data_IF_464509934140
#
_entry.id   IF_464509934140
#
_cell.length_a   1.000
_cell.length_b   1.000
_cell.length_c   1.000
_cell.angle_alpha   90.00
_cell.angle_beta   90.00
_cell.angle_gamma   90.00
#
_symmetry.space_group_name_H-M   'P 1'
#
loop_
_entity.id
_entity.type
_entity.pdbx_description
1 polymer ?
#
# COMPACT_ATOMS: atom_id res chain seq x y z
N UNK A 1 -23.37 16.57 -10.40
CA UNK A 1 -22.17 17.13 -10.98
C UNK A 1 -21.99 18.45 -10.37
N UNK A 2 -20.95 19.24 -9.56
CA UNK A 2 -20.76 20.06 -8.79
C UNK A 2 -19.82 20.80 -9.50
N UNK A 3 -19.58 21.06 -10.57
CA UNK A 3 -18.62 21.76 -11.43
C UNK A 3 -17.37 21.71 -11.35
N UNK A 4 -16.63 21.25 -10.73
CA UNK A 4 -15.24 21.19 -10.29
C UNK A 4 -14.74 20.16 -11.20
N UNK A 5 -13.47 20.57 -11.54
CA UNK A 5 -12.79 19.92 -12.59
C UNK A 5 -12.05 18.52 -11.79
N UNK A 6 -12.48 17.36 -12.55
CA UNK A 6 -11.89 15.86 -12.16
C UNK A 6 -10.98 15.66 -13.45
N UNK A 7 -9.98 14.80 -13.04
CA UNK A 7 -9.28 14.06 -14.08
C UNK A 7 -9.79 12.98 -15.22
N UNK A 8 -11.24 12.43 -14.49
CA UNK A 8 -12.02 12.48 -15.59
C UNK A 8 -12.75 13.36 -16.85
N UNK A 9 -13.42 14.47 -16.16
CA UNK A 9 -14.05 15.38 -17.02
C UNK A 9 -13.30 16.80 -17.65
N UNK A 10 -11.95 16.61 -17.28
CA UNK A 10 -11.17 17.98 -17.41
C UNK A 10 -10.04 17.65 -18.89
N UNK A 11 -10.40 17.74 -19.99
CA UNK A 11 -9.69 17.42 -21.55
C UNK A 11 -8.88 19.19 -21.49
N UNK A 12 -9.57 20.12 -20.94
CA UNK A 12 -8.88 21.45 -20.57
C UNK A 12 -9.33 21.76 -19.31
N UNK A 13 -7.33 22.55 -18.50
CA UNK A 13 -7.80 22.98 -17.33
C UNK A 13 -8.82 24.08 -17.20
N UNK A 14 -9.59 24.26 -16.55
CA UNK A 14 -10.35 25.47 -16.44
C UNK A 14 -9.64 26.58 -16.30
N UNK A 15 -9.96 28.30 -16.76
CA UNK A 15 -9.19 29.47 -16.70
C UNK A 15 -9.47 29.59 -15.08
N UNK A 16 -10.84 29.36 -14.27
CA UNK A 16 -10.85 30.25 -12.98
C UNK A 16 -10.30 29.08 -12.13
N UNK A 17 -9.64 27.78 -12.19
CA UNK A 17 -8.76 27.20 -11.11
C UNK A 17 -7.18 27.02 -11.59
N UNK A 18 -6.68 27.77 -12.77
CA UNK A 18 -5.31 27.78 -13.33
C UNK A 18 -4.67 29.30 -12.10
N UNK A 19 -3.48 28.69 -11.59
CA UNK A 19 -2.53 29.34 -10.94
C UNK A 19 -2.67 30.60 -11.32
N UNK A 20 -2.94 31.72 -11.30
CA UNK A 20 -2.35 33.15 -11.44
C UNK A 20 -0.83 33.60 -11.21
N UNK A 21 -0.48 33.67 -12.83
CA UNK A 21 1.56 33.62 -12.68
C UNK A 21 1.64 34.94 -11.61
N UNK A 22 0.62 36.02 -11.13
CA UNK A 22 1.39 37.25 -10.58
C UNK A 22 1.28 36.70 -9.18
N UNK A 23 0.70 35.55 -8.78
CA UNK A 23 0.39 35.13 -7.81
C UNK A 23 1.43 34.47 -7.35
N UNK A 24 2.25 33.95 -7.98
CA UNK A 24 3.72 32.50 -7.93
C UNK A 24 4.78 33.14 -7.56
N UNK A 25 5.51 32.74 -6.77
CA UNK A 25 7.17 33.21 -6.66
C UNK A 25 7.52 32.24 -7.42
N UNK A 26 8.56 33.45 -8.70
CA UNK A 26 9.66 32.92 -9.43
C UNK A 26 10.86 32.70 -8.80
N UNK A 27 11.80 31.75 -8.78
CA UNK A 27 13.04 31.74 -8.10
C UNK A 27 14.02 31.64 -8.70
N UNK A 28 15.00 31.98 -9.00
CA UNK A 28 16.04 31.37 -10.03
C UNK A 28 17.44 31.17 -9.36
N UNK A 29 18.36 30.22 -9.39
CA UNK A 29 19.27 29.82 -9.09
C UNK A 29 20.72 29.28 -10.40
N UNK A 30 21.27 29.98 -10.58
CA UNK A 30 22.18 29.99 -11.69
C UNK A 30 21.11 29.68 -13.27
N UNK A 31 21.06 28.65 -13.69
CA UNK A 31 20.38 28.38 -14.54
C UNK A 31 18.94 27.48 -14.45
N UNK A 32 18.37 27.26 -13.23
CA UNK A 32 17.48 26.53 -12.76
C UNK A 32 16.52 27.70 -12.76
N UNK A 33 15.06 28.10 -12.80
CA UNK A 33 13.83 28.24 -12.54
C UNK A 33 12.72 27.42 -11.55
N UNK A 34 12.79 27.81 -10.44
CA UNK A 34 11.76 26.88 -9.57
C UNK A 34 10.78 27.67 -9.05
N UNK A 35 9.54 27.48 -8.44
CA UNK A 35 8.25 28.31 -8.57
C UNK A 35 7.49 27.52 -7.22
N UNK A 36 7.34 28.35 -6.53
CA UNK A 36 6.36 27.64 -5.26
C UNK A 36 5.31 28.44 -4.83
N UNK A 37 4.32 27.84 -4.23
CA UNK A 37 3.27 28.07 -3.68
C UNK A 37 2.58 27.56 -3.03
N UNK A 38 1.74 27.85 -1.81
CA UNK A 38 0.97 27.37 -0.71
C UNK A 38 -0.09 26.46 -1.43
N UNK A 39 -0.44 25.45 -1.03
CA UNK A 39 -1.91 24.85 -1.43
C UNK A 39 -2.51 24.34 -0.13
N UNK A 40 -3.69 24.49 -0.36
CA UNK A 40 -4.72 24.40 0.98
C UNK A 40 -5.67 23.29 0.78
N UNK A 41 -5.37 21.88 1.03
CA UNK A 41 -6.24 20.76 1.07
C UNK A 41 -7.11 19.83 1.89
N UNK A 42 -8.49 20.86 2.11
CA UNK A 42 -9.44 20.59 2.52
C UNK A 42 -10.52 19.38 3.45
N UNK A 43 -9.62 17.88 2.39
CA UNK A 43 -10.39 17.08 2.68
C UNK A 43 -9.24 15.74 2.23
N UNK A 44 -8.03 15.99 2.90
CA UNK A 44 -7.02 14.36 3.45
C UNK A 44 -8.71 13.52 4.19
N UNK A 45 -8.93 12.59 3.39
CA UNK A 45 -9.35 11.31 4.07
C UNK A 45 -8.50 10.75 5.67
N UNK A 46 -9.01 10.50 6.56
CA UNK A 46 -8.26 9.75 7.89
C UNK A 46 -8.49 7.94 7.07
N UNK A 47 -7.16 7.98 6.97
CA UNK A 47 -7.21 6.27 6.62
C UNK A 47 -6.84 5.38 8.36
N UNK A 48 -7.36 4.55 8.19
CA UNK A 48 -7.17 3.99 9.18
C UNK A 48 -5.88 3.84 10.33
N UNK A 49 -4.93 3.92 9.45
CA UNK A 49 -3.22 3.00 9.71
C UNK A 49 -3.11 4.36 10.39
N UNK A 50 -3.69 5.68 10.31
CA UNK A 50 -3.17 7.11 10.79
C UNK A 50 -3.28 7.05 12.26
N UNK A 51 -4.62 6.42 13.01
CA UNK A 51 -4.97 6.24 13.57
C UNK A 51 -4.14 4.79 14.27
N UNK A 52 -3.50 3.99 14.48
CA UNK A 52 -3.31 2.50 14.82
C UNK A 52 -1.69 3.28 15.82
N UNK A 53 -2.07 1.97 16.37
CA UNK A 53 -1.41 2.13 17.83
C UNK A 53 0.12 1.73 17.02
N UNK A 54 0.92 2.46 17.39
CA UNK A 54 2.54 1.92 17.21
C UNK A 54 2.89 0.24 17.62
N UNK A 55 3.34 -0.29 16.27
CA UNK A 55 3.95 -1.50 16.77
C UNK A 55 5.02 -1.54 17.58
N UNK A 56 5.02 -2.00 18.80
CA UNK A 56 6.02 -2.43 19.83
C UNK A 56 6.43 -3.72 19.69
N UNK A 57 7.64 -3.60 19.03
CA UNK A 57 8.08 -5.28 19.08
C UNK A 57 8.49 -6.86 20.50
N UNK A 58 7.19 -6.19 21.08
CA UNK A 58 6.95 -7.51 21.97
C UNK A 58 7.01 -9.17 21.04
N UNK A 59 7.00 -10.35 22.52
CA UNK A 59 6.50 -11.34 21.93
C UNK A 59 5.32 -11.51 21.47
N UNK A 60 4.26 -10.35 21.43
CA UNK A 60 2.91 -11.40 21.37
C UNK A 60 2.56 -10.44 19.94
N UNK A 61 2.83 -9.43 19.85
CA UNK A 61 2.74 -8.21 19.05
C UNK A 61 3.50 -9.22 17.48
N UNK A 62 4.73 -9.54 17.78
CA UNK A 62 5.26 -10.39 16.76
C UNK A 62 4.78 -12.03 16.51
N UNK A 63 4.39 -12.08 17.29
CA UNK A 63 3.14 -13.76 17.31
C UNK A 63 2.09 -13.48 16.28
N UNK A 64 1.62 -11.88 16.89
CA UNK A 64 0.42 -11.77 15.87
C UNK A 64 0.72 -11.34 14.32
N UNK A 65 2.11 -10.69 14.23
CA UNK A 65 2.44 -10.34 12.64
C UNK A 65 2.86 -11.83 11.91
N UNK A 66 3.54 -13.09 12.44
CA UNK A 66 4.12 -14.15 11.96
C UNK A 66 2.39 -14.48 11.83
N UNK A 67 1.38 -15.07 12.55
CA UNK A 67 0.12 -15.53 12.03
C UNK A 67 -0.67 -14.48 11.17
N UNK A 68 -0.61 -13.02 10.75
CA UNK A 68 -1.11 -12.64 9.89
C UNK A 68 -0.08 -12.79 8.64
N UNK A 69 0.83 -13.00 8.26
CA UNK A 69 1.37 -13.70 6.97
C UNK A 69 1.70 -15.28 7.18
N UNK A 70 1.88 -16.01 8.06
CA UNK A 70 1.52 -17.47 7.76
C UNK A 70 -0.26 -17.57 7.82
N UNK A 71 -0.81 -16.97 7.99
CA UNK A 71 -2.74 -17.04 7.22
C UNK A 71 -2.46 -16.48 5.76
N UNK A 72 -1.52 -15.33 5.42
CA UNK A 72 -2.06 -15.38 3.58
C UNK A 72 -0.98 -16.13 3.20
N UNK A 73 0.50 -17.03 3.61
CA UNK A 73 0.90 -17.75 2.69
C UNK A 73 -0.13 -19.12 2.55
N UNK A 74 -0.95 -19.47 3.51
CA UNK A 74 -1.73 -20.50 3.52
C UNK A 74 -3.12 -20.11 2.59
N UNK A 75 -3.71 -18.83 2.34
CA UNK A 75 -4.54 -18.40 1.47
C UNK A 75 -3.47 -18.84 -0.29
N UNK A 76 -2.75 -18.28 -0.07
CA UNK A 76 -1.83 -18.51 -1.34
C UNK A 76 -1.63 -19.94 -1.79
N UNK A 77 -0.96 -20.55 -0.82
CA UNK A 77 -1.04 -22.04 -0.77
C UNK A 77 -2.30 -22.87 -1.43
N UNK A 78 -3.82 -22.45 -0.77
CA UNK A 78 -5.07 -22.90 -1.44
C UNK A 78 -5.49 -22.04 -2.72
N UNK A 79 -4.51 -21.17 -3.13
CA UNK A 79 -5.53 -20.07 -4.14
C UNK A 79 -6.82 -19.46 -3.99
N UNK A 80 -6.25 -19.31 -2.54
CA UNK A 80 -7.96 -18.63 -1.80
C UNK A 80 -8.25 -17.10 -2.30
N UNK A 81 -8.23 -16.76 -3.60
CA UNK A 81 -7.84 -15.37 -4.24
C UNK A 81 -9.12 -14.51 -3.44
N UNK A 82 -10.56 -14.98 -2.87
CA UNK A 82 -11.22 -13.86 -2.10
C UNK A 82 -10.38 -14.01 -1.05
N UNK A 83 -10.37 -14.81 -0.42
CA UNK A 83 -9.40 -14.55 0.90
C UNK A 83 -8.72 -13.26 1.17
N UNK A 84 -7.45 -14.02 0.33
CA UNK A 84 -6.76 -12.86 -0.03
C UNK A 84 -7.56 -11.39 -0.53
N UNK A 85 -8.23 -11.15 -1.29
CA UNK A 85 -9.29 -10.23 -1.42
C UNK A 85 -9.58 -9.48 -0.55
N UNK A 86 -10.41 -10.41 0.61
CA UNK A 86 -10.82 -10.37 1.62
C UNK A 86 -9.73 -9.20 3.23
N UNK A 87 -8.65 -9.74 2.80
CA UNK A 87 -7.82 -9.56 3.62
C UNK A 87 -6.76 -8.48 3.40
N UNK A 88 -7.14 -8.02 2.43
CA UNK A 88 -6.41 -6.78 1.73
C UNK A 88 -7.75 -5.26 1.33
N UNK A 89 -8.81 -5.76 1.61
CA UNK A 89 -9.97 -4.99 1.55
C UNK A 89 -10.22 -3.93 2.41
N UNK A 90 -9.29 -3.56 3.40
CA UNK A 90 -9.13 -2.38 4.18
C UNK A 90 -8.00 -1.35 3.51
N UNK A 91 -7.02 -1.74 3.03
CA UNK A 91 -6.10 -1.18 2.21
C UNK A 91 -6.74 -0.82 0.97
N UNK A 92 -7.25 -1.74 0.19
CA UNK A 92 -7.55 -0.90 -0.89
C UNK A 92 -8.72 -0.14 -1.08
N UNK A 93 -10.04 -0.22 -0.09
CA UNK A 93 -10.93 1.13 0.20
C UNK A 93 -9.80 2.20 0.48
N UNK A 94 -8.81 1.87 1.53
CA UNK A 94 -8.05 3.62 1.52
C UNK A 94 -7.44 3.85 0.25
N UNK A 95 -6.77 2.74 -0.56
CA UNK A 95 -5.71 3.93 -1.88
C UNK A 95 -6.98 3.89 -2.57
N UNK A 96 -7.73 3.15 -2.84
CA UNK A 96 -9.21 4.09 -3.85
C UNK A 96 -9.65 5.30 -3.47
N UNK A 97 -9.76 5.50 -1.87
CA UNK A 97 -10.36 6.67 -1.15
C UNK A 97 -8.83 7.48 -1.96
N UNK A 98 -7.48 7.30 -1.87
CA UNK A 98 -6.44 8.22 -1.76
C UNK A 98 -6.55 8.69 -3.27
N UNK A 99 -7.14 8.25 -4.44
CA UNK A 99 -6.67 8.20 -5.41
C UNK A 99 -8.24 8.91 -6.38
N UNK A 100 -8.73 9.38 -4.97
CA UNK A 100 -10.24 9.94 -5.27
C UNK A 100 -10.87 9.15 -5.96
N UNK A 101 -11.32 7.70 -5.73
CA UNK A 101 -12.44 6.91 -6.68
C UNK A 101 -12.10 6.96 -8.02
N UNK A 102 -10.74 7.15 -8.36
CA UNK A 102 -10.21 6.61 -10.04
C UNK A 102 -10.13 5.70 -10.26
N UNK A 103 -9.87 4.29 -9.30
CA UNK A 103 -9.74 2.80 -9.14
C UNK A 103 -10.70 2.57 -7.87
N UNK A 104 -11.03 1.35 -8.35
CA UNK A 104 -12.39 1.09 -6.86
C UNK A 104 -11.36 0.19 -6.15
N UNK A 105 -11.51 -0.27 -5.13
CA UNK A 105 -10.50 -1.63 -4.41
C UNK A 105 -10.67 -2.69 -4.78
N UNK A 106 -11.17 -2.74 -5.75
CA UNK A 106 -11.30 -4.47 -6.58
C UNK A 106 -10.25 -4.60 -7.68
N UNK A 107 -10.55 -3.28 -8.33
CA UNK A 107 -8.96 -2.82 -9.32
C UNK A 107 -7.97 -2.76 -9.05
N UNK A 108 -7.78 -2.12 -7.51
CA UNK A 108 -6.58 -2.08 -6.61
C UNK A 108 -5.74 -3.66 -6.13
N UNK A 109 -6.97 -4.12 -5.82
CA UNK A 109 -6.42 -5.89 -5.71
C UNK A 109 -5.70 -6.45 -6.96
N UNK A 110 -6.69 -6.21 -7.94
CA UNK A 110 -6.14 -7.15 -8.82
C UNK A 110 -4.94 -6.42 -9.11
N UNK A 111 -4.44 -5.29 -9.36
CA UNK A 111 -2.80 -5.19 -9.85
C UNK A 111 -2.17 -5.48 -8.77
N UNK A 112 -2.00 -6.04 -7.69
CA UNK A 112 -1.28 -6.30 -6.60
C UNK A 112 -0.54 -7.91 -7.42
N UNK A 113 -1.63 -8.39 -8.00
CA UNK A 113 -0.97 -9.44 -9.30
C UNK A 113 -0.84 -11.04 -8.45
N UNK A 114 -2.14 -11.28 -7.37
CA UNK A 114 -2.00 -12.66 -6.71
C UNK A 114 -3.02 -13.46 -7.45
N UNK A 115 -3.37 -12.43 -8.43
CA UNK A 115 -4.31 -14.03 -9.45
C UNK A 115 -3.63 -14.07 -10.68
N UNK A 116 -2.93 -13.26 -11.11
CA UNK A 116 -2.28 -13.63 -12.27
C UNK A 116 -1.15 -14.69 -11.86
N UNK A 117 -0.37 -14.25 -10.86
CA UNK A 117 0.81 -14.75 -10.45
C UNK A 117 0.25 -16.27 -9.97
N UNK A 118 -0.78 -16.41 -8.92
CA UNK A 118 -1.28 -17.95 -8.81
C UNK A 118 -1.93 -18.71 -10.13
N UNK A 119 -2.33 -18.31 -11.02
CA UNK A 119 -3.00 -18.93 -12.09
C UNK A 119 -2.39 -19.56 -12.53
N UNK A 120 -1.11 -18.92 -12.69
CA UNK A 120 0.30 -20.11 -13.16
C UNK A 120 0.20 -21.04 -12.56
N UNK A 121 0.58 -22.10 -13.84
CA UNK A 121 0.30 -23.83 -13.62
C UNK A 121 1.67 -24.29 -12.82
N UNK A 122 2.65 -23.22 -12.76
CA UNK A 122 4.00 -23.76 -12.74
C UNK A 122 4.42 -22.96 -11.34
N UNK A 123 3.63 -22.24 -10.89
CA UNK A 123 3.38 -21.62 -9.63
C UNK A 123 4.14 -22.57 -8.48
N UNK A 124 5.26 -21.84 -7.64
CA UNK A 124 5.40 -22.51 -5.99
C UNK A 124 4.93 -21.93 -5.41
N UNK A 125 4.40 -21.71 -4.53
CA UNK A 125 3.98 -20.64 -3.25
C UNK A 125 5.21 -21.44 -1.86
N UNK A 126 6.10 -20.36 -1.86
CA UNK A 126 7.57 -20.79 -1.31
C UNK A 126 6.60 -20.66 0.69
N UNK A 127 7.57 -21.68 1.46
CA UNK A 127 7.67 -21.48 2.86
C UNK A 127 8.28 -20.04 3.71
N UNK A 128 8.07 -19.69 4.45
CA UNK A 128 8.64 -19.08 4.93
C UNK A 128 9.86 -19.05 5.68
N UNK A 129 11.21 -19.26 5.65
CA UNK A 129 12.30 -19.21 5.98
C UNK A 129 12.08 -19.05 7.62
N UNK A 130 12.99 -19.56 8.55
CA UNK A 130 12.91 -19.51 10.12
C UNK A 130 12.57 -17.90 10.15
N UNK A 131 11.38 -17.78 11.40
CA UNK A 131 11.08 -16.39 11.38
C UNK A 131 12.64 -15.21 11.91
N UNK A 132 13.17 -16.18 12.77
CA UNK A 132 15.09 -15.54 13.04
C UNK A 132 15.82 -14.59 12.00
N UNK A 133 14.79 -15.17 10.79
CA UNK A 133 16.09 -14.76 9.07
C UNK A 133 15.31 -13.33 9.11
N UNK A 134 13.62 -12.95 9.68
CA UNK A 134 13.52 -11.92 9.48
C UNK A 134 13.49 -10.57 9.98
N UNK A 135 13.85 -9.78 9.72
CA UNK A 135 13.73 -8.34 10.84
C UNK A 135 12.82 -7.25 10.23
N UNK A 136 12.13 -7.01 11.31
CA UNK A 136 10.94 -5.91 11.53
C UNK A 136 11.67 -4.31 10.63
N UNK A 137 10.88 -3.99 9.77
CA UNK A 137 10.91 -2.74 9.04
C UNK A 137 9.53 -1.98 9.81
N UNK A 138 10.11 -0.66 10.02
CA UNK A 138 8.70 0.32 10.73
C UNK A 138 8.71 1.68 9.78
N UNK A 139 7.47 2.19 9.64
CA UNK A 139 7.18 3.34 9.24
C UNK A 139 6.22 4.08 9.43
N UNK A 140 6.14 5.29 9.48
CA UNK A 140 4.98 6.14 10.13
C UNK A 140 4.89 6.16 11.40
N UNK A 141 6.33 6.28 12.48
CA UNK A 141 6.11 6.21 13.72
C UNK A 141 5.27 5.34 14.34
N UNK A 142 5.67 3.87 13.32
CA UNK A 142 5.53 2.92 14.32
C UNK A 142 4.38 2.27 13.72
N UNK A 143 3.69 2.71 12.77
CA UNK A 143 2.03 2.55 12.92
C UNK A 143 1.76 1.85 11.39
N UNK A 144 3.14 1.28 10.72
CA UNK A 144 3.03 0.73 9.23
C UNK A 144 4.29 -0.50 10.01
N UNK A 145 4.16 -1.65 9.80
CA UNK A 145 5.35 -2.68 10.16
C UNK A 145 5.18 -3.27 8.74
N UNK A 146 6.52 -4.08 8.30
CA UNK A 146 6.72 -5.29 7.45
C UNK A 146 7.74 -5.95 7.86
N UNK A 147 8.01 -7.21 7.77
CA UNK A 147 8.84 -8.15 7.83
C UNK A 147 9.68 -8.87 6.58
N UNK A 148 11.04 -7.91 6.66
CA UNK A 148 11.78 -8.46 5.35
C UNK A 148 13.09 -9.25 6.13
N UNK A 149 13.70 -10.26 5.30
CA UNK A 149 14.79 -11.61 5.04
C UNK A 149 16.07 -10.25 4.78
N UNK A 150 17.16 -10.73 4.83
CA UNK A 150 18.38 -10.11 4.37
C UNK A 150 18.72 -9.49 2.61
N UNK A 151 17.41 -10.18 1.42
CA UNK A 151 17.36 -9.84 0.52
C UNK A 151 16.12 -8.92 0.29
N UNK A 152 15.16 -8.17 1.27
CA UNK A 152 14.83 -7.46 1.38
C UNK A 152 13.19 -8.25 0.93
N UNK A 153 13.44 -9.30 0.72
CA UNK A 153 12.41 -10.04 0.72
C UNK A 153 11.14 -10.47 1.89
N UNK A 154 10.16 -10.20 1.61
CA UNK A 154 8.93 -10.90 2.60
C UNK A 154 8.65 -12.05 3.11
N UNK A 155 8.14 -12.59 3.39
CA UNK A 155 7.84 -14.34 3.85
C UNK A 155 6.18 -14.44 2.94
N UNK A 156 6.06 -13.60 1.81
CA UNK A 156 4.68 -13.91 1.02
C UNK A 156 5.87 -14.10 -0.79
N UNK A 157 5.97 -15.31 -0.74
CA UNK A 157 6.88 -15.01 -1.73
C UNK A 157 6.21 -16.23 -3.09
N UNK A 158 6.05 -16.26 -3.86
CA UNK A 158 6.40 -17.30 -5.21
C UNK A 158 7.42 -17.75 -6.11
N UNK A 159 7.36 -18.72 -6.82
CA UNK A 159 8.61 -19.15 -7.67
C UNK A 159 8.08 -19.84 -8.77
N UNK A 160 8.43 -19.39 -10.07
CA UNK A 160 7.73 -19.86 -11.19
C UNK A 160 9.10 -20.14 -11.84
N UNK A 161 10.04 -20.84 -12.68
CA UNK A 161 11.12 -21.65 -12.97
C UNK A 161 12.31 -20.65 -11.57
N UNK A 162 12.92 -19.82 -12.36
CA UNK A 162 13.95 -19.13 -11.82
C UNK A 162 13.47 -17.90 -11.00
N UNK A 163 12.49 -17.65 -11.25
CA UNK A 163 11.76 -15.95 -10.79
C UNK A 163 11.61 -16.47 -9.61
N UNK A 164 11.16 -15.55 -8.72
CA UNK A 164 10.85 -15.15 -7.54
C UNK A 164 9.92 -13.87 -7.31
N UNK A 165 8.56 -14.17 -6.83
CA UNK A 165 7.65 -12.78 -7.00
C UNK A 165 7.67 -12.52 -5.29
N UNK A 166 8.06 -11.43 -5.03
CA UNK A 166 7.71 -11.36 -3.44
C UNK A 166 6.56 -10.16 -3.14
N UNK A 167 5.55 -10.50 -2.69
CA UNK A 167 4.38 -9.37 -2.23
C UNK A 167 4.65 -8.69 -0.80
N UNK A 168 4.26 -7.17 -0.50
CA UNK A 168 5.41 -6.87 0.48
C UNK A 168 4.21 -5.79 0.92
N UNK A 169 2.58 -6.44 1.68
CA UNK A 169 1.84 -5.76 2.02
C UNK A 169 2.52 -4.93 3.39
N UNK A 170 2.13 -3.79 3.86
CA UNK A 170 2.24 -3.00 5.37
C UNK A 170 1.01 -3.54 6.03
N UNK A 171 1.35 -3.42 6.98
CA UNK A 171 0.59 -4.34 8.51
C UNK A 171 0.52 -3.41 9.65
N UNK A 172 -0.86 -2.93 10.73
CA UNK A 172 -1.12 -2.12 11.36
C UNK A 172 -1.72 -2.61 12.18
N UNK A 173 -1.40 -2.32 14.00
CA UNK A 173 -1.95 -2.77 14.91
C UNK A 173 -3.26 -1.91 14.83
N UNK A 174 -4.76 -1.91 14.64
CA UNK A 174 -6.05 -1.26 14.70
C UNK A 174 -6.64 -1.88 15.93
N UNK A 175 -7.52 -1.77 16.51
CA UNK A 175 -8.14 -2.44 17.88
C UNK A 175 -7.66 -3.68 18.18
N UNK A 176 -6.46 -3.81 18.50
CA UNK A 176 -5.38 -4.87 18.73
C UNK A 176 -5.36 -5.80 17.92
N UNK A 177 -5.78 -5.77 16.56
CA UNK A 177 -5.68 -6.73 15.35
C UNK A 177 -4.55 -6.46 14.62
N UNK A 178 -3.64 -7.12 13.99
CA UNK A 178 -2.84 -6.81 13.13
C UNK A 178 -3.42 -6.74 11.57
N UNK A 179 -3.66 -5.76 10.42
CA UNK A 179 -4.44 -5.83 9.55
C UNK A 179 -3.44 -4.90 8.75
N UNK A 180 -3.88 -5.46 7.08
CA UNK A 180 -3.40 -5.07 5.83
C UNK A 180 -3.64 -3.43 5.99
N UNK A 181 -2.61 -2.64 5.98
CA UNK A 181 -2.89 -1.49 5.94
C UNK A 181 -2.38 -0.54 4.62
N UNK A 182 -2.77 0.75 4.02
CA UNK A 182 -2.12 1.16 2.44
C UNK A 182 -1.80 0.37 1.37
#
# INVERSE_FOLDING_TARGET
DDGKATVKTSKKYPPKYRTDASKITFHQKGWTSYISRPIYIKTIPQWAWTKAEPFKPTRENMKKLHRAYQALIEMMKRHDIQGLKEAYSLSSREKSLAEAGQSSPDEFFDVIGYQEELNNKQVKVLNHTDWKGYKLKSYADGKLVQLYDQHGDSPLRTQVGETITTFTPYFSIINGRVVISR
#
